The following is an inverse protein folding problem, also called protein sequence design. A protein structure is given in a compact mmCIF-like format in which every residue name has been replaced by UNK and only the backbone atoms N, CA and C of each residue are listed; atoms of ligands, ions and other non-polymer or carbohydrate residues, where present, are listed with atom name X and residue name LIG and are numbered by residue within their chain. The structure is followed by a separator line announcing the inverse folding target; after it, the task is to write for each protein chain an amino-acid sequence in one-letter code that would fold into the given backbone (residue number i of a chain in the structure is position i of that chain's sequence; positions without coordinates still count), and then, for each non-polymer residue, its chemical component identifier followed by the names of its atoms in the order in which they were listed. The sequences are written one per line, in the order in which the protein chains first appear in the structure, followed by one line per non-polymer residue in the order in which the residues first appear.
data_IF_833030362346
#
_entry.id   IF_833030362346
#
_cell.length_a   1.000
_cell.length_b   1.000
_cell.length_c   1.000
_cell.angle_alpha   90.00
_cell.angle_beta   90.00
_cell.angle_gamma   90.00
#
_symmetry.space_group_name_H-M   'P 1'
#
loop_
_entity.id
_entity.type
_entity.pdbx_description
1 polymer ?
#
# COMPACT_ATOMS: atom_id res chain seq x y z
N UNK A 1 36.45 2.47 -6.22
CA UNK A 1 36.22 1.81 -5.32
C UNK A 1 35.31 0.48 -5.11
N UNK A 2 35.77 -0.53 -5.70
CA UNK A 2 34.61 -1.73 -5.80
C UNK A 2 34.34 -1.95 -4.51
N UNK A 3 33.38 -2.11 -4.11
CA UNK A 3 32.60 -3.03 -2.96
C UNK A 3 32.18 -4.39 -3.37
N UNK A 4 33.58 -4.97 -2.57
CA UNK A 4 32.91 -6.62 -2.71
C UNK A 4 32.78 -7.00 -1.84
N UNK A 5 32.33 -6.97 -0.65
CA UNK A 5 32.28 -7.84 0.70
C UNK A 5 31.01 -7.19 1.25
N UNK A 6 30.23 -8.13 1.72
CA UNK A 6 28.96 -7.46 2.22
C UNK A 6 29.06 -6.80 3.36
N UNK A 7 30.56 -6.84 4.48
CA UNK A 7 30.39 -5.95 5.62
C UNK A 7 30.65 -4.76 5.13
N UNK A 8 31.64 -4.32 3.77
CA UNK A 8 31.81 -2.76 3.50
C UNK A 8 30.19 -2.33 2.82
N UNK A 9 29.24 -3.39 2.34
CA UNK A 9 28.51 -2.77 2.24
C UNK A 9 27.67 -2.26 3.18
N UNK A 10 27.19 -3.24 4.31
CA UNK A 10 26.80 -2.75 5.70
C UNK A 10 27.44 -1.34 6.34
N UNK A 11 28.84 -1.44 6.15
CA UNK A 11 28.99 0.04 6.71
C UNK A 11 28.94 0.98 6.35
N UNK A 12 28.72 0.82 4.44
CA UNK A 12 28.43 2.03 3.56
C UNK A 12 27.00 2.37 3.66
N UNK A 13 25.57 1.84 3.66
CA UNK A 13 24.63 1.81 4.19
C UNK A 13 24.07 2.36 5.39
N UNK A 14 25.09 2.00 7.05
CA UNK A 14 25.33 2.56 8.23
C UNK A 14 25.15 4.16 8.43
N UNK A 15 26.05 4.97 6.97
CA UNK A 15 26.57 6.10 7.01
C UNK A 15 25.63 6.75 5.82
N UNK A 16 24.68 6.56 5.58
CA UNK A 16 22.93 6.86 5.05
C UNK A 16 22.54 7.65 5.77
N UNK A 17 22.07 9.06 5.36
CA UNK A 17 20.70 9.69 5.96
C UNK A 17 19.16 8.84 6.10
N UNK A 18 18.37 8.62 6.96
CA UNK A 18 17.28 8.66 6.93
C UNK A 18 16.84 8.03 6.03
N UNK A 19 16.17 9.91 4.76
CA UNK A 19 16.10 10.08 3.79
C UNK A 19 16.81 8.84 2.40
N UNK A 20 18.35 8.94 2.86
CA UNK A 20 18.89 7.86 1.87
C UNK A 20 18.50 6.79 1.90
N UNK A 21 18.37 6.34 3.30
CA UNK A 21 18.30 4.41 3.60
C UNK A 21 16.46 4.57 2.91
N UNK A 22 15.61 5.29 3.08
CA UNK A 22 14.26 5.07 2.78
C UNK A 22 14.40 4.80 1.14
N UNK A 23 15.06 6.32 0.68
CA UNK A 23 15.10 5.46 -0.96
C UNK A 23 15.68 4.36 -1.59
N UNK A 24 17.03 3.76 -0.60
CA UNK A 24 17.64 2.61 -1.09
C UNK A 24 16.48 1.58 -0.70
N UNK A 25 16.07 1.65 0.35
CA UNK A 25 15.33 0.46 0.56
C UNK A 25 13.91 0.27 -0.85
N UNK A 26 13.76 1.25 -0.77
CA UNK A 26 12.35 1.50 -1.97
C UNK A 26 13.03 1.01 -3.35
N UNK A 27 14.34 1.02 -3.21
CA UNK A 27 14.94 1.19 -4.59
C UNK A 27 15.43 -1.05 -4.62
N UNK A 28 15.58 -1.41 -3.62
CA UNK A 28 16.20 -2.65 -3.47
C UNK A 28 14.90 -3.53 -3.73
N UNK A 29 14.11 -3.15 -3.10
CA UNK A 29 12.49 -3.33 -2.90
C UNK A 29 11.92 -3.91 -4.86
N UNK A 30 12.18 -2.43 -5.10
CA UNK A 30 11.85 -2.94 -6.73
C UNK A 30 12.63 -3.51 -7.94
N UNK A 31 14.20 -3.54 -7.05
CA UNK A 31 15.21 -4.45 -8.13
C UNK A 31 14.80 -5.71 -8.10
N UNK A 32 14.50 -6.07 -6.36
CA UNK A 32 14.56 -7.58 -6.33
C UNK A 32 13.00 -8.05 -7.14
N UNK A 33 11.97 -7.29 -6.90
CA UNK A 33 10.71 -7.75 -7.30
C UNK A 33 10.40 -7.94 -9.11
N UNK A 34 11.93 -7.31 -9.93
CA UNK A 34 12.11 -7.98 -11.59
C UNK A 34 13.07 -8.84 -12.08
N UNK A 35 12.89 -9.71 -10.78
CA UNK A 35 13.69 -11.00 -10.98
C UNK A 35 13.66 -12.41 -10.53
N UNK A 36 11.55 -12.48 -10.62
CA UNK A 36 11.12 -13.89 -10.29
C UNK A 36 11.13 -14.97 -11.19
N UNK A 37 12.58 -14.66 -12.34
CA UNK A 37 12.91 -16.11 -12.94
C UNK A 37 13.78 -16.52 -12.10
N UNK A 38 14.59 -16.09 -11.56
CA UNK A 38 15.99 -16.90 -11.36
C UNK A 38 15.74 -17.72 -9.80
N UNK A 39 14.73 -17.32 -9.01
CA UNK A 39 14.41 -17.87 -7.81
C UNK A 39 13.53 -19.19 -7.64
N UNK A 40 13.40 -20.34 -8.58
CA UNK A 40 12.98 -21.64 -8.59
C UNK A 40 13.45 -22.25 -7.70
N UNK A 41 13.39 -21.71 -6.07
CA UNK A 41 13.76 -22.48 -4.82
C UNK A 41 12.53 -21.38 -3.96
N UNK A 42 11.59 -21.97 -3.59
CA UNK A 42 10.77 -21.40 -2.16
C UNK A 42 11.68 -21.27 -1.23
N UNK A 43 12.23 -19.86 -1.56
CA UNK A 43 12.78 -19.55 -0.06
C UNK A 43 11.35 -19.07 0.91
N UNK A 44 11.18 -19.95 1.92
CA UNK A 44 10.52 -20.01 3.27
C UNK A 44 10.72 -18.31 3.16
N UNK A 45 9.84 -17.73 3.15
CA UNK A 45 9.61 -16.01 3.72
C UNK A 45 9.58 -16.27 5.01
N UNK A 46 10.49 -15.21 5.93
CA UNK A 46 10.44 -15.13 7.59
C UNK A 46 9.02 -14.41 7.23
N UNK A 47 7.71 -15.33 8.25
CA UNK A 47 6.95 -14.86 8.73
C UNK A 47 6.51 -13.22 9.14
N UNK A 48 6.19 -12.39 8.44
CA UNK A 48 6.45 -11.07 8.70
C UNK A 48 5.20 -10.73 9.49
N UNK A 49 5.63 -10.05 10.62
CA UNK A 49 5.16 -10.19 11.93
C UNK A 49 3.83 -9.69 11.73
N UNK A 50 2.51 -9.93 11.29
CA UNK A 50 1.00 -9.27 11.54
C UNK A 50 1.36 -8.75 13.12
N UNK A 51 0.07 -7.72 13.14
CA UNK A 51 -0.12 -7.67 14.81
C UNK A 51 -0.82 -9.11 14.73
N UNK A 52 -0.90 -9.75 16.18
CA UNK A 52 -0.80 -11.11 16.56
C UNK A 52 -2.13 -11.43 16.09
N UNK A 53 -2.15 -12.39 15.48
CA UNK A 53 -2.97 -12.84 15.12
C UNK A 53 -4.61 -13.62 16.01
N UNK A 54 -5.76 -13.09 15.62
CA UNK A 54 -6.56 -13.04 17.38
C UNK A 54 -7.17 -14.48 16.86
N UNK A 55 -7.25 -15.17 15.71
CA UNK A 55 -7.55 -16.54 16.05
C UNK A 55 -6.79 -17.41 15.70
N UNK A 56 -6.49 -18.37 16.25
CA UNK A 56 -5.74 -19.90 15.81
C UNK A 56 -6.55 -20.59 14.87
N UNK A 57 -7.98 -20.59 14.53
CA UNK A 57 -8.72 -21.41 13.68
C UNK A 57 -8.72 -20.70 12.43
N UNK A 58 -8.40 -21.52 11.11
CA UNK A 58 -8.65 -20.50 9.60
C UNK A 58 -10.05 -20.53 9.24
N UNK A 59 -10.48 -19.46 9.45
CA UNK A 59 -11.97 -19.22 8.89
C UNK A 59 -12.24 -19.25 7.41
N UNK A 60 -13.19 -19.61 6.96
CA UNK A 60 -13.90 -19.65 5.58
C UNK A 60 -14.19 -17.71 5.27
N UNK A 61 -14.03 -17.69 3.60
CA UNK A 61 -14.20 -16.40 4.24
C UNK A 61 -15.63 -15.89 3.83
N UNK A 62 -16.58 -16.89 3.91
CA UNK A 62 -18.11 -16.29 4.55
C UNK A 62 -18.20 -16.62 6.59
N UNK A 63 -17.39 -17.04 6.71
CA UNK A 63 -16.67 -17.09 8.06
C UNK A 63 -16.15 -15.38 8.41
N UNK A 64 -15.25 -15.48 7.58
CA UNK A 64 -14.30 -14.13 7.82
C UNK A 64 -15.45 -13.10 7.73
N UNK A 65 -16.89 -12.72 6.54
CA UNK A 65 -17.15 -11.74 6.19
C UNK A 65 -18.44 -11.74 7.56
N UNK A 66 -19.04 -12.93 7.98
CA UNK A 66 -19.94 -12.43 9.17
C UNK A 66 -18.99 -12.25 10.39
N UNK A 67 -17.89 -12.37 10.68
CA UNK A 67 -17.11 -12.24 11.49
C UNK A 67 -17.56 -10.67 11.70
N UNK A 68 -16.47 -10.26 10.59
CA UNK A 68 -15.74 -8.84 10.47
C UNK A 68 -17.31 -7.90 10.22
N UNK A 69 -18.38 -7.96 10.00
CA UNK A 69 -19.74 -7.39 10.22
C UNK A 69 -20.05 -6.93 11.81
N UNK A 70 -19.52 -7.82 12.43
CA UNK A 70 -19.81 -7.60 14.22
C UNK A 70 -18.53 -7.40 14.64
N UNK A 71 -17.52 -7.04 13.97
CA UNK A 71 -16.38 -6.56 15.11
C UNK A 71 -16.47 -5.06 15.35
N UNK A 72 -16.07 -4.76 16.16
CA UNK A 72 -15.63 -3.27 16.67
C UNK A 72 -14.34 -2.76 15.77
N UNK A 73 -13.26 -3.92 15.28
CA UNK A 73 -12.45 -3.87 15.33
C UNK A 73 -12.56 -4.27 13.40
N UNK A 74 -11.63 -3.38 12.69
CA UNK A 74 -11.20 -4.03 11.48
C UNK A 74 -9.59 -5.20 11.48
N UNK A 75 -10.19 -5.80 10.66
CA UNK A 75 -9.30 -7.35 10.40
C UNK A 75 -8.74 -7.63 9.24
N UNK A 76 -7.46 -7.53 8.85
CA UNK A 76 -7.25 -8.27 7.34
C UNK A 76 -7.47 -9.73 7.56
N UNK A 77 -7.46 -9.90 6.07
CA UNK A 77 -7.48 -11.79 6.10
C UNK A 77 -7.06 -12.27 4.89
N UNK A 78 -5.69 -12.90 5.42
CA UNK A 78 -5.31 -13.81 4.46
C UNK A 78 -5.29 -15.25 4.41
N UNK A 79 -5.91 -16.03 3.49
CA UNK A 79 -6.06 -17.25 3.46
C UNK A 79 -6.52 -18.14 4.30
N UNK A 80 -7.69 -17.56 5.22
CA UNK A 80 -8.02 -18.43 6.39
C UNK A 80 -7.72 -17.58 7.68
N UNK A 81 -6.35 -16.89 7.83
CA UNK A 81 -5.99 -15.98 9.04
C UNK A 81 -6.85 -14.67 9.46
N UNK A 82 -6.76 -14.20 10.26
CA UNK A 82 -7.76 -13.27 10.89
C UNK A 82 -6.21 -12.29 11.16
N UNK A 83 -5.78 -10.74 10.95
CA UNK A 83 -4.86 -9.95 11.66
C UNK A 83 -6.34 -8.98 11.68
N UNK A 84 -6.07 -8.34 13.20
CA UNK A 84 -6.69 -7.37 13.97
C UNK A 84 -5.70 -6.03 13.02
N UNK A 85 -6.18 -4.69 12.62
CA UNK A 85 -5.96 -3.71 12.23
C UNK A 85 -5.23 -2.79 13.53
N UNK A 86 -4.32 -1.86 13.44
CA UNK A 86 -4.04 -1.08 14.81
C UNK A 86 -4.38 -0.18 14.43
N UNK A 87 -4.81 1.01 15.51
CA UNK A 87 -4.82 2.52 15.35
C UNK A 87 -3.83 2.79 14.31
N UNK A 88 -4.65 4.43 13.89
CA UNK A 88 -4.08 4.86 13.67
C UNK A 88 -3.23 6.39 14.03
N UNK A 89 -2.06 7.06 13.50
CA UNK A 89 -1.61 8.15 14.16
C UNK A 89 -2.37 9.14 13.41
N UNK A 90 -2.09 10.36 14.28
CA UNK A 90 -2.68 11.74 14.11
C UNK A 90 -2.54 12.31 12.97
N UNK A 91 -1.45 12.38 12.22
CA UNK A 91 -0.72 12.68 10.99
C UNK A 91 -0.80 11.62 10.01
N UNK A 92 -0.95 10.04 10.10
CA UNK A 92 -1.93 9.26 9.16
C UNK A 92 -2.93 9.89 8.79
N UNK A 93 -3.66 10.02 9.72
CA UNK A 93 -5.18 10.51 9.16
C UNK A 93 -5.31 11.48 8.47
N UNK A 94 -4.34 13.02 9.00
CA UNK A 94 -4.28 14.08 8.37
C UNK A 94 -3.55 13.87 6.56
N UNK A 95 -2.56 13.23 6.66
CA UNK A 95 -2.32 13.10 5.05
C UNK A 95 -3.45 12.05 4.95
N UNK A 96 -3.77 11.04 5.31
CA UNK A 96 -5.00 10.27 4.52
C UNK A 96 -6.00 11.30 3.95
N UNK A 97 -6.72 12.31 4.90
CA UNK A 97 -8.11 13.02 4.84
C UNK A 97 -7.64 14.36 3.64
N UNK A 98 -6.38 14.84 3.71
CA UNK A 98 -6.10 15.70 2.57
C UNK A 98 -5.57 14.69 1.10
N UNK A 99 -5.48 13.97 1.00
CA UNK A 99 -5.15 13.01 -0.24
C UNK A 99 -6.81 12.70 -0.56
N UNK A 100 -7.76 12.08 0.41
CA UNK A 100 -8.76 11.63 -0.05
C UNK A 100 -9.66 13.07 -0.55
N UNK A 101 -9.59 14.17 0.11
CA UNK A 101 -10.35 14.99 0.01
C UNK A 101 -10.12 15.60 -1.42
N UNK A 102 -9.03 15.33 -2.22
CA UNK A 102 -8.50 16.41 -3.22
C UNK A 102 -8.65 15.09 -4.26
N UNK A 103 -8.56 13.89 -4.19
CA UNK A 103 -8.96 12.91 -4.94
C UNK A 103 -10.61 12.95 -5.06
N UNK A 104 -11.27 13.01 -4.14
CA UNK A 104 -12.54 12.98 -3.88
C UNK A 104 -13.24 14.34 -4.91
N UNK A 105 -12.47 15.56 -4.40
CA UNK A 105 -12.81 17.02 -5.45
C UNK A 105 -13.01 16.62 -6.91
N UNK A 106 -11.51 15.90 -7.41
CA UNK A 106 -10.62 15.78 -8.79
C UNK A 106 -11.72 14.67 -9.21
N UNK A 107 -12.63 13.95 -8.96
CA UNK A 107 -13.15 12.42 -9.73
C UNK A 107 -14.87 13.35 -9.48
N UNK A 108 -15.11 14.48 -8.93
CA UNK A 108 -16.28 14.55 -8.52
C UNK A 108 -17.15 14.51 -9.93
N UNK A 109 -18.35 13.76 -10.32
CA UNK A 109 -19.29 14.11 -11.52
C UNK A 109 -19.13 13.04 -12.44
N UNK A 110 -17.78 12.80 -12.03
CA UNK A 110 -17.18 11.62 -12.73
C UNK A 110 -17.56 10.17 -12.54
N UNK A 111 -17.13 9.06 -13.92
CA UNK A 111 -17.38 7.79 -13.58
C UNK A 111 -16.65 7.23 -12.38
N UNK A 112 -15.66 7.56 -12.02
CA UNK A 112 -14.58 7.07 -10.87
C UNK A 112 -15.06 7.74 -9.30
N UNK A 113 -15.18 6.43 -8.47
CA UNK A 113 -15.25 6.89 -7.34
C UNK A 113 -14.15 6.63 -6.13
N UNK A 114 -13.93 7.25 -5.24
CA UNK A 114 -13.10 6.90 -4.10
C UNK A 114 -13.01 6.33 -2.99
N UNK A 115 -12.72 5.62 -2.54
CA UNK A 115 -13.23 4.59 -0.97
C UNK A 115 -11.96 5.28 0.14
N UNK A 116 -12.21 4.99 1.46
CA UNK A 116 -11.22 5.41 2.36
C UNK A 116 -11.50 3.49 3.13
N UNK A 117 -10.73 3.96 3.78
CA UNK A 117 -9.80 2.59 5.04
C UNK A 117 -11.36 1.74 5.10
N UNK A 118 -12.62 1.94 5.73
CA UNK A 118 -13.65 1.14 5.89
C UNK A 118 -13.96 0.36 5.31
N UNK A 119 -13.55 0.57 3.77
CA UNK A 119 -14.26 -0.83 2.74
C UNK A 119 -12.98 -1.39 2.35
N UNK A 120 -13.38 -2.67 1.68
CA UNK A 120 -12.36 -3.75 1.67
C UNK A 120 -12.74 -3.87 0.56
N UNK A 121 -10.71 -4.27 0.24
CA UNK A 121 -10.39 -4.81 -0.86
C UNK A 121 -10.69 -6.40 -0.86
N UNK A 122 -11.37 -7.16 -2.60
CA UNK A 122 -10.89 -8.06 -1.61
C UNK A 122 -10.05 -8.88 -3.08
N UNK A 123 -9.12 -9.66 -3.27
CA UNK A 123 -8.16 -9.96 -4.30
C UNK A 123 -7.78 -11.40 -3.84
N UNK A 124 -7.69 -12.58 -5.07
CA UNK A 124 -7.60 -13.51 -5.23
C UNK A 124 -6.03 -13.76 -5.98
N UNK A 125 -5.01 -14.45 -5.39
CA UNK A 125 -3.81 -14.55 -6.02
C UNK A 125 -3.65 -16.08 -5.60
N UNK A 126 -3.35 -16.93 -6.59
CA UNK A 126 -3.19 -18.70 -7.03
C UNK A 126 -4.22 -19.57 -5.72
N UNK A 127 -5.46 -19.10 -6.10
CA UNK A 127 -6.50 -19.89 -5.05
C UNK A 127 -6.38 -19.54 -3.56
N UNK A 128 -5.72 -18.55 -3.10
CA UNK A 128 -5.83 -17.65 -2.12
C UNK A 128 -6.74 -16.58 -1.76
N UNK A 129 -7.66 -16.68 -1.35
CA UNK A 129 -8.66 -15.42 -0.72
C UNK A 129 -7.86 -14.35 0.27
N UNK A 130 -7.64 -13.36 -0.15
CA UNK A 130 -7.33 -12.44 0.58
C UNK A 130 -8.40 -10.76 0.78
N UNK A 131 -8.18 -10.21 1.97
CA UNK A 131 -9.10 -8.89 1.86
C UNK A 131 -8.13 -8.08 2.88
N UNK A 132 -7.92 -6.77 2.21
CA UNK A 132 -7.25 -5.50 2.89
C UNK A 132 -8.18 -4.60 2.90
N UNK A 133 -7.90 -3.84 4.10
CA UNK A 133 -8.45 -2.43 3.94
C UNK A 133 -6.90 -1.17 3.38
N UNK A 134 -6.96 -1.17 2.18
CA UNK A 134 -6.53 0.01 1.69
C UNK A 134 -6.57 1.32 2.46
N UNK A 135 -6.10 2.43 3.03
CA UNK A 135 -6.32 3.71 3.57
C UNK A 135 -7.53 4.53 2.00
N UNK A 136 -6.76 4.43 0.81
CA UNK A 136 -7.57 4.93 -0.13
C UNK A 136 -7.61 4.04 -1.48
N UNK A 137 -8.33 4.01 -1.80
CA UNK A 137 -8.60 3.06 -3.18
C UNK A 137 -10.15 3.89 -4.26
N UNK A 138 -9.36 4.03 -5.77
CA UNK A 138 -10.20 4.59 -6.45
C UNK A 138 -10.91 3.64 -7.65
N UNK A 139 -12.09 3.38 -7.77
CA UNK A 139 -12.21 2.43 -8.93
C UNK A 139 -13.18 3.27 -9.67
N UNK A 140 -13.45 2.74 -10.73
CA UNK A 140 -14.06 3.48 -12.83
C UNK A 140 -14.66 2.29 -12.54
N UNK A 141 -16.21 2.86 -13.15
CA UNK A 141 -17.87 2.32 -13.53
C UNK A 141 -18.59 2.01 -12.52
N UNK A 142 -19.32 0.97 -13.04
CA UNK A 142 -20.12 0.26 -11.95
C UNK A 142 -19.48 -0.72 -10.79
N UNK A 143 -19.88 -0.29 -9.61
CA UNK A 143 -19.93 -0.74 -8.20
C UNK A 143 -20.82 -1.28 -7.76
N UNK A 144 -21.78 -2.34 -6.94
CA UNK A 144 -22.71 -2.97 -7.17
C UNK A 144 -22.76 -2.23 -5.36
N UNK A 145 -23.86 -1.73 -5.48
CA UNK A 145 -24.37 -0.72 -4.11
C UNK A 145 -24.08 -2.05 -3.04
N UNK A 146 -24.69 -2.91 -3.34
CA UNK A 146 -24.77 -4.44 -1.88
C UNK A 146 -23.34 -5.01 -1.49
N UNK A 147 -22.27 -4.45 -2.34
CA UNK A 147 -21.04 -4.99 -2.03
C UNK A 147 -20.47 -4.57 -1.03
N UNK A 148 -19.60 -5.20 0.23
CA UNK A 148 -19.12 -5.50 1.08
C UNK A 148 -17.44 -5.21 1.01
N UNK A 149 -17.26 -5.10 -0.24
CA UNK A 149 -16.02 -5.09 -0.79
C UNK A 149 -15.66 -4.87 -2.71
N UNK A 150 -15.03 -3.91 -2.64
CA UNK A 150 -14.18 -3.72 -3.99
C UNK A 150 -13.62 -4.97 -4.46
N UNK A 151 -13.29 -5.31 -5.77
CA UNK A 151 -12.67 -6.49 -6.90
C UNK A 151 -11.66 -5.19 -7.56
N UNK A 152 -12.15 -4.54 -8.40
CA UNK A 152 -11.27 -3.88 -9.23
C UNK A 152 -11.13 -2.21 -9.14
N UNK A 153 -9.89 -1.96 -8.78
CA UNK A 153 -9.30 -0.74 -7.69
C UNK A 153 -8.77 -0.29 -9.27
N UNK A 154 -8.40 1.04 -9.65
CA UNK A 154 -7.69 1.83 -10.46
C UNK A 154 -6.16 1.82 -10.12
N UNK A 155 -6.82 2.75 -8.50
CA UNK A 155 -5.46 3.60 -7.51
C UNK A 155 -5.65 3.11 -6.47
N UNK A 156 -4.55 2.35 -6.09
CA UNK A 156 -4.50 2.41 -4.05
C UNK A 156 -3.49 3.06 -3.88
N UNK A 157 -3.61 3.93 -2.50
CA UNK A 157 -2.73 4.53 -1.88
C UNK A 157 -3.18 3.92 -0.19
N UNK A 158 -1.79 3.69 0.18
CA UNK A 158 -1.37 3.14 1.81
C UNK A 158 -0.32 4.10 2.33
N UNK A 159 -0.79 4.95 3.52
CA UNK A 159 -0.26 5.75 4.14
C UNK A 159 0.89 5.08 5.23
N UNK A 160 2.44 5.10 4.95
CA UNK A 160 2.47 4.10 6.04
C UNK A 160 2.81 4.29 7.34
N UNK A 161 2.74 3.77 8.07
CA UNK A 161 2.93 3.94 9.59
C UNK A 161 4.14 2.72 9.73
N UNK A 162 4.57 3.55 11.16
CA UNK A 162 6.13 2.01 11.41
C UNK A 162 5.58 0.68 11.67
N UNK A 163 4.49 -0.10 11.87
CA UNK A 163 3.33 -0.78 12.20
C UNK A 163 3.45 -1.68 10.85
N UNK A 164 3.11 -0.90 10.05
CA UNK A 164 2.38 -1.48 8.44
C UNK A 164 3.61 -1.31 7.43
N UNK A 165 4.79 -0.73 7.18
CA UNK A 165 5.26 -0.13 6.29
C UNK A 165 5.95 -1.14 5.57
N UNK A 166 6.56 -2.43 5.88
CA UNK A 166 7.08 -3.29 5.69
C UNK A 166 6.48 -4.42 4.42
N UNK A 167 4.80 -3.94 5.59
CA UNK A 167 4.28 -5.00 4.59
C UNK A 167 3.50 -4.32 3.16
N UNK A 168 3.13 -3.12 3.47
CA UNK A 168 2.79 -2.30 2.29
C UNK A 168 3.80 -2.33 1.16
N UNK A 169 5.12 -2.16 1.74
CA UNK A 169 6.31 -2.18 1.11
C UNK A 169 6.61 -3.56 -0.16
N UNK A 170 6.00 -4.57 0.42
CA UNK A 170 6.51 -5.64 -0.10
C UNK A 170 5.39 -7.00 0.00
N UNK A 171 4.74 -6.85 0.43
CA UNK A 171 3.43 -8.16 0.49
C UNK A 171 2.33 -7.50 -0.46
N UNK A 172 1.62 -6.39 0.18
CA UNK A 172 0.57 -5.57 -0.16
C UNK A 172 0.96 -5.55 -1.45
N UNK A 173 2.11 -4.64 -1.84
CA UNK A 173 2.93 -4.58 -3.67
C UNK A 173 3.01 -5.52 -4.53
N UNK A 174 3.30 -6.46 -3.77
CA UNK A 174 2.92 -7.71 -4.64
C UNK A 174 1.67 -8.32 -4.94
N UNK A 175 1.08 -8.25 -4.09
CA UNK A 175 -0.63 -8.61 -3.90
C UNK A 175 -1.15 -7.55 -4.99
N UNK A 176 -1.56 -6.34 -4.69
CA UNK A 176 -2.11 -5.37 -5.61
C UNK A 176 -1.38 -4.80 -6.84
N UNK A 177 -0.29 -5.64 -7.85
CA UNK A 177 0.10 -5.48 -8.82
C UNK A 177 -0.15 -6.50 -9.67
N UNK A 178 -0.68 -7.78 -9.19
CA UNK A 178 -1.83 -8.80 -9.63
C UNK A 178 -2.91 -8.39 -10.36
N UNK A 179 -3.70 -7.15 -9.34
CA UNK A 179 -4.86 -7.13 -10.28
C UNK A 179 -5.12 -6.11 -11.26
N UNK A 180 -5.39 -6.79 -12.32
CA UNK A 180 -5.72 -6.46 -13.69
C UNK A 180 -5.59 -4.92 -14.08
N UNK A 181 -6.97 -4.14 -12.89
CA UNK A 181 -7.31 -2.97 -13.06
C UNK A 181 -6.68 -2.02 -12.90
N UNK A 182 -5.64 -2.38 -11.61
CA UNK A 182 -4.69 -1.43 -10.65
C UNK A 182 -3.86 -0.85 -12.02
N UNK A 183 -3.63 0.17 -11.96
CA UNK A 183 -2.86 1.00 -13.45
C UNK A 183 -1.77 2.00 -12.32
N UNK A 184 -2.35 2.39 -10.86
CA UNK A 184 -1.27 3.18 -9.93
C UNK A 184 -1.35 2.54 -8.55
N UNK A 185 -0.20 2.57 -8.10
CA UNK A 185 0.33 2.20 -6.72
C UNK A 185 0.70 3.16 -5.70
N UNK A 186 0.48 4.04 -5.03
CA UNK A 186 1.11 4.91 -3.84
C UNK A 186 1.38 4.99 -2.54
N UNK A 187 2.67 4.72 -1.95
CA UNK A 187 3.20 5.44 -0.82
C UNK A 187 3.76 6.13 -0.33
N UNK A 188 2.92 6.47 0.64
CA UNK A 188 2.35 8.13 1.33
C UNK A 188 3.41 7.88 2.79
N UNK A 189 4.36 8.53 3.22
CA UNK A 189 5.04 8.45 4.29
C UNK A 189 4.26 9.39 5.25
N UNK A 190 4.26 9.45 6.69
CA UNK A 190 3.41 10.35 7.50
C UNK A 190 4.20 11.33 8.47
N UNK A 191 5.65 10.91 8.05
CA UNK A 191 6.24 11.87 9.09
C UNK A 191 7.50 12.20 8.22
N UNK A 192 7.26 12.46 6.54
CA UNK A 192 8.33 13.29 6.31
C UNK A 192 7.45 13.57 4.63
N UNK A 193 7.56 14.46 4.41
CA UNK A 193 7.18 15.07 2.93
C UNK A 193 7.63 14.18 1.62
N UNK A 194 7.54 12.81 2.17
CA UNK A 194 7.84 11.31 0.44
C UNK A 194 6.82 10.43 0.30
N UNK A 195 6.41 10.74 -1.40
CA UNK A 195 5.54 9.86 -1.90
C UNK A 195 6.52 8.76 -2.67
N UNK A 196 5.84 7.64 -2.80
CA UNK A 196 6.36 7.14 -3.88
C UNK A 196 5.67 6.12 -4.47
N UNK A 197 5.56 6.48 -5.72
CA UNK A 197 4.29 6.23 -7.08
C UNK A 197 5.28 4.61 -8.14
N UNK A 198 4.36 3.87 -8.26
CA UNK A 198 4.31 2.65 -8.68
C UNK A 198 3.21 2.67 -9.53
N UNK A 199 3.75 2.33 -11.37
CA UNK A 199 2.62 2.43 -12.30
C UNK A 199 2.93 1.22 -13.20
N UNK A 200 1.77 0.56 -13.57
CA UNK A 200 1.40 -0.35 -14.50
C UNK A 200 2.37 -0.42 -15.92
N UNK A 201 2.27 0.66 -16.55
CA UNK A 201 2.95 0.76 -17.63
C UNK A 201 4.38 1.76 -17.18
N UNK A 202 5.15 1.98 -16.38
CA UNK A 202 6.22 2.00 -16.20
C UNK A 202 6.81 0.58 -14.99
N UNK A 203 6.52 -0.64 -15.66
CA UNK A 203 6.66 -1.97 -14.99
C UNK A 203 7.22 -2.02 -13.84
N UNK A 204 5.68 -0.89 -12.97
CA UNK A 204 6.54 -0.78 -11.94
C UNK A 204 7.30 -0.13 -10.83
N UNK A 205 8.31 0.47 -11.78
CA UNK A 205 9.43 0.79 -11.20
C UNK A 205 8.96 2.77 -10.62
N UNK A 206 9.78 2.07 -8.63
CA UNK A 206 9.26 3.06 -8.60
C UNK A 206 9.70 4.80 -9.07
N UNK A 207 8.90 5.22 -8.41
CA UNK A 207 9.36 6.78 -8.56
C UNK A 207 9.21 8.15 -7.36
N UNK A 208 10.07 8.31 -6.72
CA UNK A 208 10.17 9.33 -5.45
C UNK A 208 10.27 10.24 -5.56
N UNK A 209 8.98 10.97 -4.92
CA UNK A 209 8.91 12.54 -4.50
C UNK A 209 9.12 12.90 -3.36
N UNK A 210 10.39 14.32 -3.02
CA UNK A 210 10.41 14.46 -1.55
C UNK A 210 10.58 15.71 -1.67
N UNK A 211 10.20 16.44 -0.82
CA UNK A 211 9.75 17.93 -0.35
C UNK A 211 8.78 18.57 -0.53
N UNK A 212 8.61 19.73 0.32
CA UNK A 212 7.34 20.07 0.08
C UNK A 212 6.47 20.94 -1.40
N UNK A 213 8.02 21.20 -1.87
CA UNK A 213 7.50 22.08 -2.63
C UNK A 213 7.77 20.95 -4.27
N UNK A 214 8.01 19.50 -4.00
CA UNK A 214 7.37 18.68 -5.21
C UNK A 214 5.85 18.53 -5.85
N UNK A 215 5.81 18.04 -6.66
CA UNK A 215 4.36 17.92 -7.06
C UNK A 215 4.52 16.27 -7.26
N UNK A 216 3.68 15.87 -7.13
CA UNK A 216 3.18 14.50 -7.33
C UNK A 216 2.11 14.24 -8.53
N UNK A 217 1.88 13.65 -9.39
CA UNK A 217 0.83 13.72 -10.43
C UNK A 217 0.51 11.64 -10.29
N UNK A 218 -0.89 11.93 -9.68
CA UNK A 218 -1.59 10.23 -10.02
C UNK A 218 -1.98 10.31 -11.26
N UNK A 219 -1.44 10.05 -12.22
CA UNK A 219 -1.93 9.49 -13.67
C UNK A 219 -2.41 8.57 -13.96
N UNK A 220 -2.90 7.65 -12.91
CA UNK A 220 -4.04 6.72 -13.38
C UNK A 220 -5.96 7.37 -12.70
N UNK A 221 -5.88 8.66 -12.37
CA UNK A 221 -6.82 9.77 -12.32
C UNK A 221 -6.87 10.94 -13.06
N UNK A 222 -5.46 11.78 -13.55
CA UNK A 222 -5.25 12.84 -13.75
C UNK A 222 -4.95 13.89 -12.71
N UNK A 223 -4.50 13.53 -11.50
CA UNK A 223 -4.57 14.56 -10.50
C UNK A 223 -3.27 14.86 -10.31
N UNK A 224 -2.84 16.10 -10.50
CA UNK A 224 -1.57 16.69 -9.92
C UNK A 224 -1.75 17.44 -8.59
N UNK A 225 -0.77 17.51 -7.69
CA UNK A 225 -0.62 17.82 -6.06
C UNK A 225 0.60 17.88 -5.93
N UNK A 226 0.82 19.25 -5.32
CA UNK A 226 1.94 19.35 -4.53
C UNK A 226 2.09 18.85 -3.23
N UNK A 227 3.32 18.20 -2.50
CA UNK A 227 3.55 17.20 -1.49
C UNK A 227 3.25 18.33 -0.07
N UNK A 228 3.61 19.97 -0.32
CA UNK A 228 2.64 21.01 0.49
C UNK A 228 1.24 20.94 0.81
N UNK A 229 0.72 20.59 0.17
CA UNK A 229 -0.78 20.48 0.08
C UNK A 229 -1.00 18.90 1.27
N UNK A 230 -0.35 17.93 0.57
CA UNK A 230 -0.47 16.61 1.38
C UNK A 230 -0.42 16.61 2.65
N UNK A 231 0.78 17.73 3.13
CA UNK A 231 1.09 17.56 4.41
C UNK A 231 0.70 18.73 5.35
N UNK A 232 -0.30 18.98 4.44
CA UNK A 232 -0.90 20.63 5.36
C UNK A 232 -1.28 19.77 6.56
N UNK A 233 -0.51 21.13 7.85
CA UNK A 233 -1.40 20.24 9.46
C UNK A 233 -0.62 19.41 10.15
N UNK A 234 0.45 18.89 8.92
CA UNK A 234 1.23 17.71 9.78
C UNK A 234 2.85 17.70 9.49
N UNK A 235 3.42 18.88 8.54
CA UNK A 235 4.58 19.62 8.19
C UNK A 235 4.84 20.46 8.14
#
# INVERSE_FOLDING_TARGET
MTMNSLDEIKAAIQRLTVQERRTLESWLIASFSYDTDLLGERVAEPAVAYGGVEQHQRLSVEEYLAFEENSERRHEYIDGAVYAMSGVSQSHELVSGNLFAAIHAQLRGGPCKPYKSEFKLRLKIDQRDLFYYPDIMVACGRVDGTSHYLLDPKLVVEVLSPSTASIDRREKFLSYKQIATVEEYVLVTQDTAQITTYRREQKWAPRVHTGRDSVVTFQSIGLSLGLGQIYEGVL
#
